data_IF_866204254679
#
_entry.id   IF_866204254679
#
_cell.length_a   1.000
_cell.length_b   1.000
_cell.length_c   1.000
_cell.angle_alpha   90.00
_cell.angle_beta   90.00
_cell.angle_gamma   90.00
#
_symmetry.space_group_name_H-M   'P 1'
#
loop_
_entity.id
_entity.type
_entity.pdbx_description
1 polymer ?
#
# COMPACT_ATOMS: atom_id res chain seq x y z
N UNK A 1 -15.95 -17.71 5.62
CA UNK A 1 -15.98 -16.91 7.21
C UNK A 1 -14.39 -16.18 7.38
N UNK A 2 -13.47 -17.50 7.74
CA UNK A 2 -12.09 -16.93 7.92
C UNK A 2 -11.43 -15.86 7.19
N UNK A 3 -11.24 -16.12 5.26
CA UNK A 3 -10.88 -15.21 4.25
C UNK A 3 -11.43 -14.15 4.34
N UNK A 4 -12.81 -14.14 4.53
CA UNK A 4 -13.56 -12.88 4.12
C UNK A 4 -13.24 -11.72 5.46
N UNK A 5 -13.08 -12.58 6.90
CA UNK A 5 -12.40 -11.57 8.02
C UNK A 5 -10.99 -11.09 7.93
N UNK A 6 -10.21 -11.73 7.18
CA UNK A 6 -8.80 -11.35 7.05
C UNK A 6 -9.22 -10.29 5.70
N UNK A 7 -9.46 -10.73 4.85
CA UNK A 7 -9.37 -9.81 3.44
C UNK A 7 -10.01 -8.07 4.25
N UNK A 8 -11.29 -8.31 5.02
CA UNK A 8 -12.00 -7.25 6.00
C UNK A 8 -10.64 -6.49 6.49
N UNK A 9 -9.94 -7.23 7.17
CA UNK A 9 -9.34 -6.54 8.16
C UNK A 9 -7.97 -6.30 7.75
N UNK A 10 -7.47 -6.45 6.59
CA UNK A 10 -6.41 -5.96 5.72
C UNK A 10 -6.69 -4.74 4.80
N UNK A 11 -8.35 -4.67 4.44
CA UNK A 11 -9.05 -3.31 3.83
C UNK A 11 -8.61 -2.81 4.81
N UNK A 12 -9.28 -2.70 6.52
CA UNK A 12 -9.59 -1.99 7.34
C UNK A 12 -7.86 -1.16 7.52
N UNK A 13 -6.95 -2.01 7.59
CA UNK A 13 -5.67 -1.47 7.76
C UNK A 13 -5.47 -0.81 6.71
N UNK A 14 -4.93 -0.93 5.50
CA UNK A 14 -4.80 0.10 4.62
C UNK A 14 -5.34 1.29 4.32
N UNK A 15 -7.13 1.09 4.68
CA UNK A 15 -7.83 2.07 5.01
C UNK A 15 -7.25 3.37 5.86
N UNK A 16 -7.00 2.33 6.92
CA UNK A 16 -6.58 3.38 8.25
C UNK A 16 -5.06 3.95 7.82
N UNK A 17 -4.53 3.46 7.41
CA UNK A 17 -3.13 3.80 6.79
C UNK A 17 -3.21 4.78 5.82
N UNK A 18 -3.84 4.93 5.07
CA UNK A 18 -4.69 6.01 3.91
C UNK A 18 -5.01 7.40 4.64
N UNK A 19 -5.85 7.15 5.57
CA UNK A 19 -7.16 8.77 6.58
C UNK A 19 -5.87 8.78 7.25
N UNK A 20 -4.76 7.92 7.98
CA UNK A 20 -3.40 8.41 8.41
C UNK A 20 -2.65 9.93 7.74
N UNK A 21 -2.33 9.19 6.27
CA UNK A 21 -1.34 9.49 5.18
C UNK A 21 -2.39 11.18 4.84
N UNK A 22 -3.97 10.90 4.59
CA UNK A 22 -4.58 12.18 4.39
C UNK A 22 -4.53 12.93 5.37
N UNK A 23 -4.42 12.84 6.61
CA UNK A 23 -4.93 13.74 7.73
C UNK A 23 -3.37 14.55 7.98
N UNK A 24 -2.56 13.97 8.00
CA UNK A 24 -1.21 14.77 7.38
C UNK A 24 -0.91 15.58 6.20
N UNK A 25 -1.44 14.97 5.20
CA UNK A 25 -1.43 15.61 3.83
C UNK A 25 -2.40 17.33 4.19
N UNK A 26 -3.31 17.09 4.70
CA UNK A 26 -4.29 18.38 5.18
C UNK A 26 -4.06 19.22 6.33
N UNK A 27 -2.49 18.76 7.18
CA UNK A 27 -2.34 19.96 7.87
C UNK A 27 -1.31 20.82 7.18
N UNK A 28 -0.61 20.26 5.84
CA UNK A 28 0.43 21.06 5.35
C UNK A 28 0.37 22.37 4.65
N UNK A 29 0.72 22.99 3.97
CA UNK A 29 -0.05 24.21 3.63
C UNK A 29 0.30 24.04 1.90
N UNK A 30 -0.54 24.89 1.01
CA UNK A 30 -0.96 24.54 -0.31
C UNK A 30 0.90 24.50 -1.54
N UNK A 31 1.40 24.89 -1.06
CA UNK A 31 2.66 24.73 -1.74
C UNK A 31 3.38 23.40 -1.16
N UNK A 32 3.63 22.82 -0.18
CA UNK A 32 3.83 21.36 0.61
C UNK A 32 2.91 20.41 0.10
N UNK A 33 1.47 20.98 -0.07
CA UNK A 33 0.79 20.28 -1.07
C UNK A 33 0.55 19.71 -2.56
N UNK A 34 1.44 20.88 -3.22
CA UNK A 34 1.71 20.77 -4.23
C UNK A 34 3.20 20.10 -4.47
N UNK A 35 4.40 20.29 -3.87
CA UNK A 35 5.26 19.37 -4.02
C UNK A 35 5.27 18.00 -3.54
N UNK A 36 3.93 17.81 -2.50
CA UNK A 36 3.55 16.29 -2.55
C UNK A 36 2.63 15.78 -3.59
N UNK A 37 2.35 16.73 -4.31
CA UNK A 37 1.33 15.49 -5.53
C UNK A 37 1.44 14.94 -6.34
N UNK A 38 3.21 14.14 -6.48
CA UNK A 38 3.22 12.89 -7.04
C UNK A 38 3.20 11.80 -5.93
N UNK A 39 3.70 12.12 -4.54
CA UNK A 39 3.24 11.19 -3.73
C UNK A 39 2.11 11.03 -2.97
N UNK A 40 1.47 11.89 -3.28
CA UNK A 40 0.20 11.88 -3.27
C UNK A 40 -0.87 10.54 -4.15
N UNK A 41 -0.76 11.18 -5.63
CA UNK A 41 -1.30 10.26 -6.78
C UNK A 41 -0.94 8.79 -6.59
N UNK A 42 0.43 8.19 -6.24
CA UNK A 42 1.38 7.38 -6.42
C UNK A 42 0.12 6.51 -4.88
N UNK A 43 0.54 7.30 -4.01
CA UNK A 43 -0.13 6.60 -2.53
C UNK A 43 -2.07 6.18 -2.60
N UNK A 44 -2.51 7.14 -3.87
CA UNK A 44 -3.85 6.88 -3.89
C UNK A 44 -4.07 5.62 -4.94
N UNK A 45 -3.05 5.87 -6.13
CA UNK A 45 -2.74 4.40 -6.75
C UNK A 45 -1.91 2.77 -5.92
N UNK A 46 -1.44 3.23 -5.10
CA UNK A 46 -1.02 2.35 -4.21
C UNK A 46 -2.33 0.96 -3.37
N UNK A 47 -3.10 2.30 -3.15
CA UNK A 47 -4.05 1.83 -2.30
C UNK A 47 -4.96 1.12 -3.03
N UNK A 48 -5.95 1.31 -4.04
CA UNK A 48 -6.30 0.86 -4.95
C UNK A 48 -5.78 -0.47 -5.62
N UNK A 49 -4.61 -0.39 -5.63
CA UNK A 49 -3.93 -1.97 -6.18
C UNK A 49 -4.19 -3.02 -5.10
N UNK A 50 -3.88 -2.30 -4.06
CA UNK A 50 -3.83 -3.11 -3.56
C UNK A 50 -5.53 -3.86 -2.14
N UNK A 51 -6.16 -2.63 -2.48
CA UNK A 51 -7.41 -3.35 -2.95
C UNK A 51 -8.23 -4.60 -3.74
N UNK A 52 -7.37 -4.27 -4.94
CA UNK A 52 -7.67 -5.28 -6.20
C UNK A 52 -6.83 -6.83 -5.64
N UNK A 53 -5.62 -6.73 -5.29
CA UNK A 53 -5.26 -7.79 -4.85
C UNK A 53 -5.24 -8.41 -3.74
N UNK A 54 -5.54 -8.04 -2.77
CA UNK A 54 -6.58 -8.46 -1.88
C UNK A 54 -7.19 -9.61 -1.95
N UNK A 55 -8.47 -9.60 -2.74
CA UNK A 55 -9.44 -10.23 -3.65
C UNK A 55 -8.48 -11.56 -4.65
N UNK A 56 -7.07 -11.40 -4.60
CA UNK A 56 -6.49 -12.39 -5.50
C UNK A 56 -5.56 -13.29 -4.39
N UNK A 57 -5.00 -12.50 -3.31
CA UNK A 57 -4.21 -13.47 -2.59
C UNK A 57 -4.81 -14.94 -1.27
N UNK A 58 -3.88 -15.17 -1.37
CA UNK A 58 -4.24 -16.58 -0.14
C UNK A 58 -3.83 -15.72 0.96
N UNK A 59 -4.68 -16.61 2.19
CA UNK A 59 -4.91 -16.46 3.53
C UNK A 59 -3.54 -16.01 3.91
N UNK A 60 -2.73 -17.31 4.06
CA UNK A 60 -1.15 -17.06 4.13
C UNK A 60 -0.30 -15.49 4.18
N UNK A 61 -0.36 -15.09 2.36
CA UNK A 61 -0.16 -13.98 1.88
C UNK A 61 -0.77 -12.76 2.53
N UNK A 62 -1.95 -12.55 2.61
CA UNK A 62 -2.78 -11.88 3.50
C UNK A 62 -2.33 -11.61 4.99
N UNK A 63 -1.72 -12.97 5.62
CA UNK A 63 -1.36 -12.48 7.09
C UNK A 63 0.52 -12.51 6.84
N UNK A 64 1.10 -12.11 5.77
CA UNK A 64 2.50 -11.54 5.73
C UNK A 64 2.60 -10.12 5.40
N UNK A 65 1.23 -10.09 4.89
CA UNK A 65 1.28 -8.56 4.23
C UNK A 65 0.70 -7.74 6.02
N UNK A 66 -0.08 -8.09 6.36
CA UNK A 66 -0.62 -7.56 7.76
C UNK A 66 0.89 -7.38 8.91
N UNK A 67 1.69 -7.96 8.43
CA UNK A 67 3.24 -8.31 9.20
C UNK A 67 3.77 -6.54 9.04
N UNK A 68 3.80 -6.22 7.90
CA UNK A 68 4.06 -5.10 7.45
C UNK A 68 3.88 -3.84 7.84
N UNK A 69 4.29 -2.60 8.66
CA UNK A 69 4.07 -1.75 9.20
C UNK A 69 4.17 -0.78 8.31
N UNK A 70 2.70 0.45 7.54
CA UNK A 70 2.94 1.40 7.02
C UNK A 70 3.14 0.59 5.76
N UNK A 71 2.33 -0.40 5.02
CA UNK A 71 2.42 -0.86 4.10
C UNK A 71 2.12 0.00 2.43
N UNK A 72 1.62 1.28 2.62
CA UNK A 72 1.36 1.85 2.03
C UNK A 72 2.79 2.99 1.92
N UNK A 73 3.06 2.99 2.55
CA UNK A 73 4.60 4.25 2.65
C UNK A 73 5.86 2.99 1.83
N UNK A 74 5.68 1.81 2.97
CA UNK A 74 6.67 1.12 2.17
C UNK A 74 6.55 0.96 0.78
N UNK A 75 6.09 0.75 0.18
CA UNK A 75 5.48 0.18 -1.33
C UNK A 75 5.96 1.45 -2.19
N UNK A 76 5.36 3.00 -1.57
CA UNK A 76 5.95 4.10 -2.29
C UNK A 76 7.43 4.21 -1.82
N UNK A 77 8.06 4.11 -0.84
CA UNK A 77 9.47 3.64 -1.32
C UNK A 77 10.31 2.73 -2.31
N UNK A 78 9.44 1.58 -1.98
CA UNK A 78 9.94 0.65 -3.30
C UNK A 78 10.11 1.16 -4.89
N UNK A 79 8.43 1.94 -4.89
CA UNK A 79 8.49 2.22 -5.86
C UNK A 79 9.46 3.58 -6.08
N UNK A 80 9.94 4.52 -5.43
CA UNK A 80 10.94 5.82 -5.56
C UNK A 80 12.35 4.91 -6.03
N UNK A 81 12.67 3.45 -5.68
CA UNK A 81 13.42 2.57 -5.64
C UNK A 81 13.90 2.09 -7.48
N UNK A 82 12.82 2.18 -7.89
CA UNK A 82 12.60 1.47 -8.98
C UNK A 82 12.92 2.00 -10.15
N UNK A 83 13.76 1.82 -11.27
CA UNK A 83 14.72 2.09 -12.05
C UNK A 83 13.51 2.67 -13.26
N UNK A 84 12.54 1.41 -13.36
CA UNK A 84 11.86 0.65 -14.56
C UNK A 84 10.41 0.05 -14.19
N UNK A 85 9.78 0.33 -14.91
CA UNK A 85 8.31 -0.27 -15.05
C UNK A 85 6.99 0.52 -14.88
N UNK A 86 5.63 0.18 -14.31
CA UNK A 86 4.95 0.46 -14.06
C UNK A 86 4.36 0.34 -13.13
N UNK A 87 3.83 1.50 -12.25
CA UNK A 87 4.02 1.85 -11.02
C UNK A 87 3.01 0.19 -10.26
N UNK A 88 2.04 0.00 -10.59
CA UNK A 88 1.08 -1.00 -10.66
C UNK A 88 2.18 -2.70 -10.54
N UNK A 89 2.40 -2.87 -11.26
CA UNK A 89 4.12 -4.33 -11.50
C UNK A 89 4.88 -4.13 -10.77
N UNK A 90 5.18 -2.92 -10.25
CA UNK A 90 6.11 -2.64 -9.62
C UNK A 90 5.65 -2.71 -7.90
N UNK A 91 4.87 -2.42 -7.42
CA UNK A 91 3.76 -3.08 -6.31
C UNK A 91 3.65 -4.32 -6.18
N UNK A 92 2.96 -4.63 -7.22
CA UNK A 92 2.45 -6.32 -7.24
C UNK A 92 4.29 -7.17 -7.12
N UNK A 93 5.15 -6.67 -7.77
CA UNK A 93 6.49 -7.81 -7.93
C UNK A 93 6.72 -7.27 -6.09
N UNK A 94 7.05 -5.60 -5.65
CA UNK A 94 7.44 -5.68 -4.51
C UNK A 94 6.76 -5.93 -2.70
N UNK A 95 5.70 -6.47 -3.36
CA UNK A 95 4.58 -7.31 -2.09
C UNK A 95 5.23 -8.40 -2.23
N UNK A 96 4.93 -9.22 -3.40
CA UNK A 96 4.86 -10.65 -3.55
C UNK A 96 6.44 -11.07 -3.03
N UNK A 97 7.89 -10.06 -3.14
CA UNK A 97 9.02 -10.44 -2.68
C UNK A 97 8.85 -10.60 -1.40
N UNK A 98 8.42 -9.14 -0.42
CA UNK A 98 8.19 -9.07 0.84
C UNK A 98 7.57 -10.10 1.41
N UNK A 99 6.46 -10.57 0.78
CA UNK A 99 5.65 -11.97 1.28
C UNK A 99 6.94 -13.57 1.68
N UNK A 100 7.21 -13.38 0.68
CA UNK A 100 7.94 -14.56 0.35
C UNK A 100 9.92 -14.67 0.79
N UNK A 101 10.12 -13.43 1.44
CA UNK A 101 11.30 -13.31 2.35
C UNK A 101 11.09 -13.51 3.82
N UNK A 102 9.13 -12.91 4.33
CA UNK A 102 9.29 -13.49 5.57
C UNK A 102 8.99 -15.15 5.76
N UNK A 103 8.04 -15.72 4.98
CA UNK A 103 8.09 -17.14 4.49
C UNK A 103 9.15 -18.36 4.62
#
# INVERSE_FOLDING_TARGET
MERENMERTFCWKISAELKGFEYRMKQKDKDEIYASAYEIDCTIRIYEKLIELCERLEIGQLQECMKICSLLSFLYEQWLKSDTGELEEVIERSLMESIAKVA
#
